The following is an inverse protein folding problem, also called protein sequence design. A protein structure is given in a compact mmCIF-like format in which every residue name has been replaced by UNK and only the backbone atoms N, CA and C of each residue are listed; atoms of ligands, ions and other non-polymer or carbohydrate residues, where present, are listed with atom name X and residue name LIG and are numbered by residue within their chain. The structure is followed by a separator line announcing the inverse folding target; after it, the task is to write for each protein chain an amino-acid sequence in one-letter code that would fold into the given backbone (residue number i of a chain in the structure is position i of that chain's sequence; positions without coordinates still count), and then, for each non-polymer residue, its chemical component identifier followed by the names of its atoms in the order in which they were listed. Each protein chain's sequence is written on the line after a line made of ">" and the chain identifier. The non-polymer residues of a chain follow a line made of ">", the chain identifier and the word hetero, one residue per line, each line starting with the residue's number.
data_IF_740450639198
#
_entry.id   IF_740450639198
#
_cell.length_a   1.000
_cell.length_b   1.000
_cell.length_c   1.000
_cell.angle_alpha   90.00
_cell.angle_beta   90.00
_cell.angle_gamma   90.00
#
_symmetry.space_group_name_H-M   'P 1'
#
loop_
_entity.id
_entity.type
_entity.pdbx_description
1 polymer ?
#
# COMPACT_ATOMS: atom_id res chain seq x y z
N UNK A 1 -31.98 57.78 51.48
CA UNK A 1 -32.30 56.31 51.88
C UNK A 1 -31.29 56.67 53.11
N UNK A 2 -32.23 55.97 54.04
CA UNK A 2 -31.70 55.65 55.78
C UNK A 2 -30.35 55.34 55.94
N UNK A 3 -29.60 55.77 56.73
CA UNK A 3 -28.38 54.94 57.18
C UNK A 3 -28.38 53.75 57.28
N UNK A 4 -29.56 53.39 57.96
CA UNK A 4 -29.90 51.49 58.12
C UNK A 4 -29.93 50.80 56.65
N UNK A 5 -30.64 51.52 56.10
CA UNK A 5 -30.92 50.75 54.49
C UNK A 5 -29.22 50.68 53.45
N UNK A 6 -28.75 52.00 53.49
CA UNK A 6 -26.99 51.83 53.18
C UNK A 6 -26.33 51.02 54.16
N UNK A 7 -26.31 50.71 55.33
CA UNK A 7 -25.37 49.54 56.01
C UNK A 7 -26.22 47.97 55.97
N UNK A 8 -27.78 47.75 54.98
CA UNK A 8 -28.23 46.86 54.70
C UNK A 8 -27.47 46.40 53.33
N UNK A 9 -27.34 47.26 52.46
CA UNK A 9 -26.89 47.31 51.06
C UNK A 9 -25.47 46.90 51.08
N UNK A 10 -24.46 47.47 51.76
CA UNK A 10 -23.19 47.35 52.23
C UNK A 10 -22.96 46.11 52.47
N UNK A 11 -23.48 45.64 53.53
CA UNK A 11 -23.59 44.10 54.23
C UNK A 11 -23.90 42.86 52.61
N UNK A 12 -25.02 43.12 52.13
CA UNK A 12 -25.97 42.28 50.80
C UNK A 12 -24.66 42.32 50.24
N UNK A 13 -23.83 43.71 49.56
CA UNK A 13 -23.02 43.73 48.37
C UNK A 13 -21.37 42.91 49.10
N UNK A 14 -21.17 43.13 50.56
CA UNK A 14 -19.49 42.44 50.69
C UNK A 14 -19.97 41.01 50.46
N UNK A 15 -21.38 40.54 51.03
CA UNK A 15 -21.45 38.95 51.21
C UNK A 15 -21.60 38.50 50.08
N UNK A 16 -22.42 39.49 49.28
CA UNK A 16 -22.11 38.69 46.99
C UNK A 16 -20.52 38.72 46.57
N UNK A 17 -19.92 39.64 47.07
CA UNK A 17 -18.21 39.87 46.39
C UNK A 17 -17.57 38.52 47.36
N UNK A 18 -17.94 38.15 48.83
CA UNK A 18 -17.49 37.26 49.37
C UNK A 18 -17.71 36.11 48.65
N UNK A 19 -18.88 35.88 48.21
CA UNK A 19 -19.21 34.32 47.72
C UNK A 19 -19.27 34.28 46.34
N UNK A 20 -18.99 35.04 45.30
CA UNK A 20 -18.20 35.21 44.33
C UNK A 20 -17.03 35.28 44.16
N UNK A 21 -16.15 35.89 44.73
CA UNK A 21 -14.70 35.70 45.07
C UNK A 21 -14.49 33.89 45.64
N UNK A 22 -15.01 33.27 46.40
CA UNK A 22 -15.58 31.98 46.91
C UNK A 22 -15.65 30.76 45.92
N UNK A 23 -16.70 31.34 44.99
CA UNK A 23 -16.96 30.66 43.75
C UNK A 23 -16.20 30.61 42.77
N UNK A 24 -15.47 31.64 42.22
CA UNK A 24 -14.55 31.64 41.15
C UNK A 24 -13.10 31.47 41.97
N UNK A 25 -12.67 30.98 43.14
CA UNK A 25 -11.67 30.61 43.65
C UNK A 25 -11.78 29.07 43.74
N UNK A 26 -12.89 28.59 44.07
CA UNK A 26 -13.37 27.21 44.24
C UNK A 26 -13.39 26.56 42.77
N UNK A 27 -13.84 27.31 41.84
CA UNK A 27 -13.97 27.05 40.68
C UNK A 27 -12.20 27.01 40.09
N UNK A 28 -11.62 27.90 40.29
CA UNK A 28 -10.31 27.64 39.96
C UNK A 28 -9.40 26.69 40.10
N UNK A 29 -9.36 25.98 41.72
CA UNK A 29 -9.11 25.58 42.69
C UNK A 29 -10.04 23.75 42.10
N UNK A 30 -10.71 23.82 41.66
CA UNK A 30 -11.47 22.50 40.89
C UNK A 30 -10.75 22.20 39.61
N UNK A 31 -10.75 23.34 38.93
CA UNK A 31 -10.20 23.26 37.37
C UNK A 31 -8.14 22.70 37.80
N UNK A 32 -8.04 23.44 38.93
CA UNK A 32 -6.06 22.91 39.17
C UNK A 32 -6.02 21.52 39.83
N UNK A 33 -6.84 21.33 41.01
CA UNK A 33 -6.76 19.84 41.21
C UNK A 33 -7.41 18.82 41.73
N UNK A 34 -8.10 18.62 40.71
CA UNK A 34 -9.40 17.69 40.34
C UNK A 34 -9.37 16.59 41.41
N UNK A 35 -10.18 17.07 42.30
CA UNK A 35 -10.19 16.02 43.56
C UNK A 35 -11.15 14.80 43.33
N UNK A 36 -11.74 14.46 42.09
CA UNK A 36 -12.60 13.17 41.82
C UNK A 36 -12.41 13.02 40.50
N UNK A 37 -11.62 13.61 39.86
CA UNK A 37 -11.50 13.29 38.32
C UNK A 37 -10.58 11.12 38.36
N UNK A 38 -11.27 10.99 37.45
CA UNK A 38 -11.14 9.60 36.90
C UNK A 38 -9.24 9.69 36.39
N UNK A 39 -8.56 8.82 35.94
CA UNK A 39 -7.20 8.55 35.56
C UNK A 39 -7.40 9.02 34.16
N UNK A 40 -8.51 9.09 33.23
CA UNK A 40 -8.37 9.56 31.62
C UNK A 40 -8.60 11.13 32.17
N UNK A 41 -9.38 11.33 32.98
CA UNK A 41 -10.01 13.12 33.10
C UNK A 41 -8.38 13.50 33.56
N UNK A 42 -7.52 12.89 34.56
CA UNK A 42 -6.04 13.71 34.68
C UNK A 42 -5.46 13.51 33.62
N UNK A 43 -5.17 12.72 32.66
CA UNK A 43 -4.74 12.42 31.18
C UNK A 43 -5.68 13.82 30.39
N UNK A 44 -6.40 13.85 30.18
CA UNK A 44 -7.27 15.16 29.43
C UNK A 44 -7.22 16.57 29.66
N UNK A 45 -6.99 16.44 30.65
CA UNK A 45 -6.28 17.90 31.33
C UNK A 45 -5.37 17.85 30.93
N UNK A 46 -4.08 17.13 31.59
CA UNK A 46 -2.77 17.17 31.34
C UNK A 46 -1.98 17.39 29.76
N UNK A 47 -2.94 16.84 29.03
CA UNK A 47 -2.75 17.36 27.84
C UNK A 47 -3.22 19.22 27.55
N UNK A 48 -4.40 19.41 27.90
CA UNK A 48 -4.91 20.49 27.62
C UNK A 48 -3.90 21.82 28.37
N UNK A 49 -3.16 21.46 29.25
CA UNK A 49 -2.57 22.20 30.23
C UNK A 49 -1.20 22.45 29.76
N UNK A 50 -0.46 21.27 29.38
CA UNK A 50 1.16 21.43 28.89
C UNK A 50 1.60 22.58 27.74
N UNK A 51 0.31 22.28 27.06
CA UNK A 51 0.19 23.33 25.77
C UNK A 51 -0.14 24.95 26.31
N UNK A 52 -0.48 25.07 27.46
CA UNK A 52 -0.78 26.50 28.08
C UNK A 52 0.34 27.10 27.68
N UNK A 53 0.37 28.75 27.49
CA UNK A 53 1.26 29.63 27.42
C UNK A 53 1.94 30.12 29.03
N UNK A 54 0.86 29.84 29.70
CA UNK A 54 1.33 30.19 31.63
C UNK A 54 2.10 28.71 31.78
N UNK A 55 3.70 29.34 32.14
CA UNK A 55 4.15 28.36 32.68
C UNK A 55 3.66 27.54 34.01
N UNK A 56 2.49 28.12 35.68
CA UNK A 56 2.24 26.94 36.27
C UNK A 56 1.52 26.11 35.51
N UNK A 57 0.39 26.08 34.48
CA UNK A 57 -0.44 25.59 33.95
C UNK A 57 0.39 24.83 33.17
N UNK A 58 1.58 24.65 32.79
CA UNK A 58 2.72 24.04 32.21
C UNK A 58 3.06 22.93 32.88
N UNK A 59 3.82 23.57 34.15
CA UNK A 59 3.65 22.18 35.42
C UNK A 59 2.64 21.67 36.12
N UNK A 60 1.13 22.25 36.12
CA UNK A 60 0.12 21.32 36.28
C UNK A 60 -0.23 20.57 35.63
N UNK A 61 0.14 20.78 34.62
CA UNK A 61 -0.54 19.61 33.45
C UNK A 61 0.86 18.61 33.25
N UNK A 62 1.68 18.65 33.63
CA UNK A 62 3.01 17.59 33.37
C UNK A 62 2.74 17.06 34.52
N UNK A 63 2.66 17.14 35.58
CA UNK A 63 1.59 16.43 37.22
C UNK A 63 0.50 15.92 36.74
N UNK A 64 -0.12 16.42 36.25
CA UNK A 64 -1.37 15.64 35.85
C UNK A 64 -1.09 14.36 35.22
N UNK A 65 -0.15 14.78 33.82
CA UNK A 65 -0.11 13.18 32.97
C UNK A 65 0.97 12.79 33.55
N UNK A 66 2.49 13.19 34.67
CA UNK A 66 2.79 11.66 35.86
C UNK A 66 1.87 11.16 36.30
N UNK A 67 0.96 11.63 37.09
CA UNK A 67 -0.35 10.77 38.01
C UNK A 67 -1.13 10.20 37.52
N UNK A 68 -1.09 10.18 35.91
CA UNK A 68 -2.14 9.47 34.70
C UNK A 68 -1.65 8.31 34.82
N UNK A 69 -0.09 8.37 34.01
CA UNK A 69 1.11 7.26 33.72
C UNK A 69 1.41 6.15 35.35
N UNK A 70 1.25 7.08 36.18
CA UNK A 70 1.49 5.74 37.58
C UNK A 70 0.26 5.31 37.66
N UNK A 71 -1.07 6.20 37.73
CA UNK A 71 -2.22 5.43 37.62
C UNK A 71 -2.33 3.77 36.21
N UNK A 72 -1.60 3.45 35.77
CA UNK A 72 -1.49 2.87 34.44
C UNK A 72 -2.32 3.47 33.09
N UNK A 73 -1.92 4.54 32.90
CA UNK A 73 -2.80 5.09 31.84
C UNK A 73 -1.75 5.07 30.73
N UNK A 74 -2.44 3.92 29.81
CA UNK A 74 -1.22 3.71 28.64
C UNK A 74 -0.45 4.72 27.77
N UNK A 75 -1.86 5.56 27.40
CA UNK A 75 -1.75 7.01 26.65
C UNK A 75 -0.86 7.51 27.47
N UNK A 76 -0.53 8.04 28.73
CA UNK A 76 0.11 8.76 29.14
C UNK A 76 1.82 8.35 29.24
N UNK A 77 1.48 7.46 29.57
CA UNK A 77 3.14 6.51 29.91
C UNK A 77 4.03 6.56 28.17
N UNK A 78 3.06 6.32 27.36
CA UNK A 78 3.50 6.61 25.47
C UNK A 78 3.68 7.76 25.49
N UNK A 79 2.91 8.88 25.69
CA UNK A 79 3.45 10.30 25.32
C UNK A 79 4.30 10.97 26.47
N UNK A 80 4.59 10.56 27.72
CA UNK A 80 6.04 10.68 28.68
C UNK A 80 7.29 10.33 28.26
N UNK A 81 6.91 8.97 27.62
CA UNK A 81 7.81 8.01 27.07
C UNK A 81 8.51 8.96 25.77
N UNK A 82 7.62 8.97 24.97
CA UNK A 82 8.20 9.90 23.73
C UNK A 82 8.92 11.43 23.87
N UNK A 83 8.28 12.12 25.01
CA UNK A 83 8.73 13.32 25.51
C UNK A 83 10.17 12.98 26.16
N UNK A 84 10.46 12.40 27.00
CA UNK A 84 11.61 11.99 27.87
C UNK A 84 12.63 11.32 26.98
N UNK A 85 12.77 10.83 25.80
CA UNK A 85 13.39 10.15 24.91
C UNK A 85 14.02 11.18 23.90
N UNK A 86 12.64 12.07 23.47
CA UNK A 86 13.42 13.10 22.55
C UNK A 86 13.04 12.46 20.66
N UNK A 87 14.68 12.22 20.60
CA UNK A 87 14.65 11.32 19.67
C UNK A 87 14.21 9.73 19.05
N UNK A 88 13.03 9.81 18.84
CA UNK A 88 12.60 8.59 17.98
C UNK A 88 12.84 8.01 17.13
N UNK A 89 12.97 7.10 16.66
CA UNK A 89 13.27 6.25 15.20
C UNK A 89 12.83 6.39 14.55
N UNK A 90 13.17 6.13 13.12
CA UNK A 90 12.80 6.40 12.03
C UNK A 90 11.45 5.58 11.94
N UNK A 91 10.40 6.12 11.19
CA UNK A 91 9.47 4.95 10.82
C UNK A 91 8.44 5.25 12.38
N UNK A 92 8.67 5.66 13.50
CA UNK A 92 8.06 6.24 14.58
C UNK A 92 7.06 7.40 14.29
N UNK A 93 5.67 7.03 14.74
CA UNK A 93 4.90 7.80 14.84
C UNK A 93 4.12 8.37 16.15
N UNK A 94 4.32 9.39 16.80
CA UNK A 94 3.96 10.13 17.95
C UNK A 94 2.66 10.19 18.14
N UNK A 95 2.23 9.40 18.86
CA UNK A 95 0.82 9.16 19.66
C UNK A 95 -0.25 9.75 19.96
N UNK A 96 0.23 11.15 19.87
CA UNK A 96 -0.13 12.75 20.37
C UNK A 96 0.84 13.76 19.87
N UNK A 97 1.01 13.59 18.30
CA UNK A 97 1.70 14.84 18.09
C UNK A 97 1.27 15.64 18.62
N UNK A 98 0.07 16.71 19.27
CA UNK A 98 0.09 17.78 19.29
C UNK A 98 0.71 18.47 20.69
N UNK A 99 0.34 17.32 21.75
CA UNK A 99 1.02 17.29 22.90
C UNK A 99 2.44 17.10 22.88
N UNK A 100 2.94 16.14 22.24
CA UNK A 100 4.40 15.67 22.50
C UNK A 100 5.16 17.30 21.75
N UNK A 101 4.62 17.93 20.91
CA UNK A 101 4.90 19.47 20.41
C UNK A 101 4.92 19.98 21.32
N UNK A 102 4.20 20.46 22.65
CA UNK A 102 4.31 21.21 23.64
C UNK A 102 5.23 20.78 24.52
N UNK A 103 5.10 19.57 24.77
CA UNK A 103 6.37 19.09 25.79
C UNK A 103 8.12 18.68 25.60
N UNK A 104 8.01 18.19 24.72
CA UNK A 104 9.07 17.53 24.12
C UNK A 104 10.42 18.23 24.18
N UNK A 105 10.31 19.71 23.96
CA UNK A 105 11.34 20.65 24.46
C UNK A 105 11.78 21.15 26.14
N UNK A 106 10.32 20.70 26.73
CA UNK A 106 10.28 20.87 29.06
C UNK A 106 11.05 20.13 29.34
N UNK A 107 10.79 18.75 29.08
CA UNK A 107 11.35 17.83 29.49
C UNK A 107 12.37 17.87 29.33
N UNK A 108 13.85 17.25 30.45
CA UNK A 108 15.64 16.85 30.05
C UNK A 108 14.99 15.44 28.97
N UNK A 109 15.97 15.70 28.52
CA UNK A 109 16.20 14.05 27.90
C UNK A 109 16.63 12.89 28.97
N UNK A 110 15.60 11.54 28.84
CA UNK A 110 16.26 11.32 30.08
C UNK A 110 15.71 9.51 29.13
N UNK A 111 16.23 8.89 28.47
CA UNK A 111 16.21 7.38 27.99
C UNK A 111 15.48 6.31 28.99
N UNK A 112 16.47 6.54 30.44
CA UNK A 112 15.96 5.57 31.30
C UNK A 112 14.37 5.79 31.90
N UNK A 113 13.85 6.83 31.98
CA UNK A 113 12.49 7.09 32.17
C UNK A 113 11.65 7.07 31.11
N UNK A 114 12.08 6.95 29.84
CA UNK A 114 11.54 6.72 28.81
C UNK A 114 10.98 5.35 28.79
N UNK A 115 12.64 4.18 28.92
CA UNK A 115 12.30 2.99 29.15
C UNK A 115 11.50 2.78 29.82
N UNK A 116 11.31 3.19 30.73
CA UNK A 116 10.55 2.69 31.94
C UNK A 116 9.17 2.76 31.64
N UNK A 117 8.93 4.16 31.02
CA UNK A 117 7.30 3.90 30.52
C UNK A 117 6.61 3.79 29.47
N UNK A 118 7.74 3.27 28.09
CA UNK A 118 7.52 2.47 27.18
C UNK A 118 7.19 0.95 27.74
N UNK A 119 8.38 0.30 28.83
CA UNK A 119 7.87 -1.29 29.39
C UNK A 119 6.61 -1.24 30.29
N UNK A 120 6.08 -0.14 30.72
CA UNK A 120 4.70 -0.45 31.28
C UNK A 120 3.28 0.04 30.34
N UNK A 121 3.86 0.92 29.80
CA UNK A 121 2.68 0.78 28.89
C UNK A 121 2.83 -0.29 27.79
N UNK A 122 3.66 -0.85 27.16
CA UNK A 122 3.84 -2.16 26.28
C UNK A 122 3.21 -3.37 26.78
N UNK A 123 3.22 -3.43 28.72
CA UNK A 123 3.01 -4.29 29.50
C UNK A 123 1.73 -4.13 29.77
N UNK A 124 0.39 -3.36 29.62
CA UNK A 124 -0.78 -3.06 29.29
C UNK A 124 -1.47 -3.38 28.20
N UNK A 125 -0.60 -3.10 26.92
CA UNK A 125 -0.71 -3.25 25.64
C UNK A 125 -1.13 -5.07 25.31
N UNK A 126 -0.06 -5.68 25.76
CA UNK A 126 0.20 -6.90 25.68
C UNK A 126 -1.07 -7.89 26.28
N UNK A 127 -2.10 -7.33 27.07
CA UNK A 127 -3.13 -7.66 27.38
C UNK A 127 -4.54 -7.12 26.68
N UNK A 128 -4.40 -6.53 25.61
CA UNK A 128 -5.52 -6.18 24.98
C UNK A 128 -5.17 -5.89 23.62
N UNK A 129 -6.07 -6.04 22.59
CA UNK A 129 -5.92 -5.57 21.40
C UNK A 129 -5.52 -4.11 20.86
N UNK A 130 -4.95 -3.71 20.73
CA UNK A 130 -4.41 -1.99 20.14
C UNK A 130 -5.77 -2.02 19.29
N UNK A 131 -6.45 -1.38 19.36
CA UNK A 131 -7.37 -0.31 18.22
C UNK A 131 -6.61 0.27 17.29
N UNK A 132 -5.40 1.26 17.48
CA UNK A 132 -4.79 2.09 16.72
C UNK A 132 -3.83 0.88 16.58
N UNK A 133 -3.43 0.85 14.94
CA UNK A 133 -2.57 0.20 14.18
C UNK A 133 -0.78 0.66 14.05
N UNK A 134 -1.07 1.41 14.75
CA UNK A 134 0.53 2.78 14.83
C UNK A 134 1.19 1.93 16.23
N UNK A 135 0.22 1.36 17.29
CA UNK A 135 0.72 1.05 18.10
C UNK A 135 1.54 -0.21 18.29
N UNK A 136 1.24 -1.02 17.75
CA UNK A 136 2.09 -2.26 17.38
C UNK A 136 3.41 -1.90 16.82
N UNK A 137 3.00 -1.64 15.77
CA UNK A 137 4.76 -0.43 14.57
C UNK A 137 5.55 0.05 15.59
N UNK A 138 4.88 1.10 16.47
CA UNK A 138 5.96 1.89 17.23
C UNK A 138 6.73 0.56 18.60
N UNK A 139 5.61 -0.04 19.22
CA UNK A 139 6.28 -0.87 19.97
C UNK A 139 7.61 -2.23 19.01
N UNK A 140 7.21 -2.15 18.05
CA UNK A 140 8.03 -3.20 17.26
C UNK A 140 9.50 -2.36 17.29
N UNK A 141 9.10 -0.60 16.85
CA UNK A 141 10.53 -0.13 16.68
C UNK A 141 11.28 -0.60 17.85
N UNK A 142 10.83 -0.03 18.85
CA UNK A 142 10.76 0.44 20.12
C UNK A 142 11.64 -0.84 20.60
N UNK A 143 11.15 -1.61 20.68
CA UNK A 143 11.93 -3.49 20.70
C UNK A 143 13.09 -3.52 19.50
N UNK A 144 12.98 -3.38 18.59
CA UNK A 144 14.52 -3.54 17.32
C UNK A 144 15.53 -2.46 17.99
N UNK A 145 15.21 -0.98 18.30
CA UNK A 145 16.58 -0.31 19.34
C UNK A 145 16.41 -0.75 20.54
N UNK A 146 15.85 -1.41 20.82
CA UNK A 146 16.51 -1.90 22.36
C UNK A 146 16.21 -0.93 23.75
N UNK A 147 14.62 0.21 23.39
CA UNK A 147 13.95 0.61 24.05
C UNK A 147 13.34 -0.07 24.93
N UNK A 148 13.18 -1.00 25.05
CA UNK A 148 11.85 -1.93 25.29
C UNK A 148 12.63 -3.22 25.93
N UNK A 149 12.42 -4.10 26.94
CA UNK A 149 13.08 -5.06 26.91
C UNK A 149 12.16 -6.11 26.83
N UNK A 150 13.74 -6.85 25.58
CA UNK A 150 12.97 -7.83 25.35
C UNK A 150 13.82 -9.60 25.57
N UNK A 151 13.66 -10.05 25.85
CA UNK A 151 14.30 -11.66 25.75
C UNK A 151 14.75 -12.20 23.96
N UNK A 152 14.00 -11.55 23.37
CA UNK A 152 13.93 -11.79 21.45
C UNK A 152 13.74 -10.95 21.06
N UNK A 153 14.28 -9.96 20.73
CA UNK A 153 14.16 -8.50 20.34
C UNK A 153 13.75 -8.87 18.82
N UNK A 154 14.30 -9.22 18.16
CA UNK A 154 14.47 -9.67 16.65
C UNK A 154 12.47 -10.30 16.23
N UNK A 155 12.07 -11.45 17.36
CA UNK A 155 11.19 -12.09 17.11
C UNK A 155 9.76 -11.50 17.93
N UNK A 156 10.32 -10.66 19.08
CA UNK A 156 9.33 -9.72 19.38
C UNK A 156 8.86 -8.41 18.29
N UNK A 157 9.58 -7.63 17.73
CA UNK A 157 9.23 -6.94 17.04
C UNK A 157 8.97 -7.22 15.97
N UNK A 158 9.15 -8.85 15.18
CA UNK A 158 8.51 -9.15 14.05
C UNK A 158 6.84 -9.37 14.28
N UNK A 159 6.46 -9.85 15.45
CA UNK A 159 5.26 -10.55 15.78
C UNK A 159 4.68 -8.78 15.87
N UNK A 160 4.73 -7.94 15.93
CA UNK A 160 4.19 -6.90 16.32
C UNK A 160 4.29 -5.88 15.21
N UNK A 161 4.98 -6.34 14.02
CA UNK A 161 5.30 -6.15 12.59
C UNK A 161 3.83 -6.94 12.19
N UNK A 162 3.78 -8.11 12.06
CA UNK A 162 2.62 -8.87 11.27
C UNK A 162 1.24 -8.08 12.42
N UNK A 163 1.45 -7.96 13.37
CA UNK A 163 -0.14 -7.51 14.21
C UNK A 163 -0.50 -6.25 13.45
N UNK A 164 0.54 -4.99 13.30
CA UNK A 164 0.38 -4.07 12.92
C UNK A 164 -0.38 -3.79 11.50
N UNK A 165 0.31 -4.38 10.52
CA UNK A 165 0.66 -4.94 9.06
C UNK A 165 -0.93 -5.72 8.97
N UNK A 166 -1.31 -6.65 10.11
CA UNK A 166 -2.83 -7.38 9.87
C UNK A 166 -3.85 -6.32 9.69
N UNK A 167 -3.45 -5.26 10.97
CA UNK A 167 -4.28 -4.23 10.99
C UNK A 167 -4.52 -2.80 9.94
N UNK A 168 -3.69 -3.40 9.01
CA UNK A 168 -3.64 -2.77 7.94
C UNK A 168 -2.91 -1.09 7.93
N UNK A 169 -1.66 -1.29 8.74
CA UNK A 169 -0.36 -0.30 8.62
C UNK A 169 0.43 -0.29 7.69
N UNK A 170 0.40 0.85 7.02
CA UNK A 170 1.36 0.00 5.85
C UNK A 170 2.52 0.22 5.97
N UNK A 171 3.65 1.23 6.54
CA UNK A 171 4.38 0.54 7.10
C UNK A 171 5.01 -0.32 7.69
N UNK A 172 4.23 -0.85 8.40
CA UNK A 172 4.42 -2.52 8.81
C UNK A 172 4.35 -3.46 7.48
N UNK A 173 3.53 -3.12 6.62
CA UNK A 173 3.32 -3.95 5.66
C UNK A 173 4.59 -3.92 4.95
N UNK A 174 4.82 -3.00 4.50
CA UNK A 174 6.42 -2.46 3.87
C UNK A 174 7.54 -2.92 4.13
N UNK A 175 7.52 -2.75 5.31
CA UNK A 175 8.86 -3.32 6.53
C UNK A 175 8.91 -5.13 6.61
N UNK A 176 7.95 -5.50 6.63
CA UNK A 176 7.78 -7.16 6.72
C UNK A 176 8.10 -7.49 4.96
N UNK A 177 7.02 -7.06 3.85
CA UNK A 177 7.39 -7.27 2.23
C UNK A 177 8.65 -7.02 2.44
N UNK A 178 9.95 -6.45 2.40
CA UNK A 178 11.39 -6.24 2.71
C UNK A 178 12.05 -7.01 2.83
N UNK A 179 11.35 -7.08 4.43
CA UNK A 179 12.41 -8.31 5.00
C UNK A 179 11.84 -9.69 4.45
N UNK A 180 11.40 -9.66 4.32
CA UNK A 180 10.74 -11.47 3.51
C UNK A 180 11.68 -11.57 1.93
N UNK A 181 11.78 -10.27 1.40
CA UNK A 181 12.20 -10.18 0.27
C UNK A 181 13.53 -10.54 0.23
N UNK A 182 14.16 -9.86 1.31
CA UNK A 182 15.69 -9.56 1.46
C UNK A 182 16.07 -11.43 2.02
N UNK A 183 15.50 -11.77 3.13
CA UNK A 183 15.75 -13.66 3.56
C UNK A 183 15.46 -14.50 2.30
N UNK A 184 14.85 -14.12 1.20
CA UNK A 184 14.63 -14.86 0.27
C UNK A 184 13.02 -15.81 0.15
N UNK A 185 12.63 -15.57 1.21
CA UNK A 185 11.21 -15.72 1.61
C UNK A 185 10.06 -15.16 0.58
N UNK A 186 10.10 -15.11 -0.69
CA UNK A 186 9.38 -14.53 -1.59
C UNK A 186 8.09 -14.99 -1.72
N UNK A 187 7.58 -16.09 -1.05
CA UNK A 187 6.11 -16.59 -0.95
C UNK A 187 5.45 -15.30 -0.01
N UNK A 188 5.75 -15.16 1.22
CA UNK A 188 5.47 -14.10 2.16
C UNK A 188 6.13 -12.43 1.74
N UNK A 189 7.02 -12.46 0.44
CA UNK A 189 7.41 -11.38 0.63
C UNK A 189 6.26 -10.92 -0.43
N UNK A 190 5.86 -11.19 -1.21
CA UNK A 190 5.23 -11.34 -2.47
C UNK A 190 3.43 -11.01 -1.72
N UNK A 191 3.10 -11.50 -0.88
CA UNK A 191 1.95 -11.38 -0.32
C UNK A 191 1.77 -10.03 0.50
N UNK A 192 2.96 -9.26 0.73
CA UNK A 192 2.83 -7.82 1.69
C UNK A 192 3.51 -7.52 0.72
N UNK A 193 4.01 -7.02 -0.04
CA UNK A 193 4.84 -6.02 -1.45
C UNK A 193 3.02 -6.12 -1.96
N UNK A 194 2.45 -6.82 -2.72
CA UNK A 194 1.14 -6.60 -3.48
C UNK A 194 0.24 -5.49 -2.47
N UNK A 195 0.03 -5.96 -1.09
CA UNK A 195 -0.78 -5.11 -0.69
C UNK A 195 -0.36 -3.46 -0.23
N UNK A 196 1.09 -3.27 -0.47
CA UNK A 196 1.60 -2.17 -0.15
C UNK A 196 1.48 -1.47 -1.61
N UNK A 197 2.02 -2.22 -2.91
CA UNK A 197 2.18 -1.75 -4.22
C UNK A 197 0.80 -1.26 -4.50
N UNK A 198 -0.12 -1.92 -4.31
CA UNK A 198 -1.68 -1.19 -4.92
C UNK A 198 -2.45 -0.11 -4.33
N UNK A 199 -1.43 0.41 -2.90
CA UNK A 199 -1.59 1.67 -2.43
C UNK A 199 -1.19 2.85 -3.70
N UNK A 200 -0.19 2.28 -4.57
CA UNK A 200 0.00 3.47 -5.18
C UNK A 200 0.38 4.64 -4.98
N UNK A 201 1.26 4.86 -3.44
CA UNK A 201 2.38 5.42 -2.44
C UNK A 201 3.77 4.83 -2.89
N UNK A 202 4.40 4.35 -2.93
CA UNK A 202 5.46 3.90 -3.43
C UNK A 202 6.11 2.57 -5.04
N UNK A 203 6.80 2.66 -5.58
CA UNK A 203 6.92 2.02 -7.34
C UNK A 203 7.98 0.95 -6.56
N UNK A 204 8.86 0.92 -5.55
CA UNK A 204 9.85 -0.15 -5.34
C UNK A 204 8.75 -1.55 -5.14
N UNK A 205 8.08 -1.44 -3.96
CA UNK A 205 7.00 -2.79 -3.91
C UNK A 205 6.49 -3.32 -5.22
N UNK A 206 6.16 -2.39 -5.91
CA UNK A 206 5.51 -3.11 -7.38
C UNK A 206 6.71 -3.39 -8.32
N UNK A 207 7.92 -3.19 -7.75
CA UNK A 207 8.88 -3.13 -8.82
C UNK A 207 9.39 -4.84 -8.19
N UNK A 208 9.74 -4.89 -6.97
CA UNK A 208 10.52 -6.26 -6.30
C UNK A 208 9.26 -7.17 -6.81
N UNK A 209 8.24 -6.67 -6.60
CA UNK A 209 7.04 -8.08 -7.24
C UNK A 209 6.81 -8.70 -8.76
N UNK A 210 6.89 -7.10 -9.93
CA UNK A 210 7.61 -7.92 -10.98
C UNK A 210 9.08 -9.00 -10.86
N UNK A 211 10.02 -8.48 -10.64
CA UNK A 211 11.15 -9.32 -10.00
C UNK A 211 11.14 -10.26 -9.93
N UNK A 212 10.08 -10.78 -8.80
CA UNK A 212 9.65 -11.66 -8.64
C UNK A 212 9.29 -13.08 -9.81
N UNK A 213 8.19 -12.31 -10.15
CA UNK A 213 7.39 -12.92 -11.07
C UNK A 213 8.59 -13.07 -12.51
N UNK A 214 9.27 -11.91 -12.72
CA UNK A 214 10.19 -12.20 -13.86
C UNK A 214 11.21 -13.36 -14.22
N UNK A 215 11.95 -13.18 -12.62
CA UNK A 215 12.72 -14.26 -12.37
C UNK A 215 12.40 -15.91 -11.76
N UNK A 216 11.09 -16.14 -11.18
CA UNK A 216 10.22 -17.51 -10.69
C UNK A 216 10.87 -17.35 -9.43
N UNK A 217 11.24 -16.18 -8.97
CA UNK A 217 11.23 -16.47 -7.62
C UNK A 217 9.62 -16.55 -6.16
N UNK A 218 9.47 -17.99 -6.06
CA UNK A 218 8.84 -18.00 -5.09
C UNK A 218 7.51 -18.72 -5.39
N UNK A 219 8.20 -18.82 -6.54
CA UNK A 219 6.92 -19.75 -7.33
C UNK A 219 7.29 -19.77 -9.29
N UNK A 220 6.26 -19.61 -10.13
CA UNK A 220 6.34 -20.43 -11.41
C UNK A 220 6.81 -18.88 -12.04
N UNK A 221 7.55 -18.65 -12.61
CA UNK A 221 7.93 -17.36 -13.61
C UNK A 221 6.72 -17.16 -14.45
N UNK A 222 6.46 -15.70 -14.61
CA UNK A 222 5.52 -15.35 -15.59
C UNK A 222 5.65 -14.11 -16.01
N UNK A 223 6.40 -13.91 -17.11
CA UNK A 223 6.96 -12.18 -17.88
C UNK A 223 4.92 -11.79 -18.03
N UNK A 224 4.24 -12.34 -18.50
CA UNK A 224 2.44 -11.80 -17.87
C UNK A 224 2.50 -10.65 -17.01
N UNK A 225 2.99 -11.58 -15.48
CA UNK A 225 2.24 -10.39 -14.28
C UNK A 225 3.40 -10.10 -14.14
N UNK A 226 4.87 -10.18 -14.37
CA UNK A 226 6.36 -9.49 -14.15
C UNK A 226 5.67 -7.71 -14.80
N UNK A 227 5.37 -8.01 -16.25
CA UNK A 227 4.63 -6.67 -17.00
C UNK A 227 3.62 -5.99 -16.21
N UNK A 228 2.58 -6.75 -15.79
CA UNK A 228 1.65 -6.15 -15.47
C UNK A 228 2.01 -5.27 -14.06
N UNK A 229 3.01 -5.98 -12.96
CA UNK A 229 3.40 -5.16 -11.86
C UNK A 229 4.55 -4.04 -12.19
N UNK A 230 5.48 -4.05 -13.28
CA UNK A 230 6.23 -3.10 -13.86
C UNK A 230 5.09 -1.95 -13.90
N UNK A 231 4.27 -2.02 -15.12
CA UNK A 231 3.07 -1.26 -15.44
C UNK A 231 2.42 -0.94 -13.89
N UNK A 232 2.25 -1.40 -13.36
CA UNK A 232 1.67 -0.66 -12.02
C UNK A 232 2.67 0.04 -10.80
N UNK A 233 4.19 -0.25 -11.42
CA UNK A 233 5.01 0.60 -10.97
C UNK A 233 5.62 1.85 -11.62
N UNK A 234 4.99 2.12 -13.03
CA UNK A 234 5.27 3.17 -14.20
C UNK A 234 4.02 4.20 -14.04
N UNK A 235 2.77 3.64 -13.45
CA UNK A 235 1.76 4.09 -13.57
C UNK A 235 1.96 4.77 -11.50
N UNK A 236 2.69 4.18 -11.06
CA UNK A 236 2.61 4.94 -9.41
C UNK A 236 3.98 5.98 -9.71
N UNK A 237 4.57 5.40 -10.69
CA UNK A 237 5.56 7.30 -10.65
C UNK A 237 5.21 7.98 -11.25
N UNK A 238 4.52 7.85 -12.28
CA UNK A 238 3.47 8.84 -12.85
C UNK A 238 2.54 9.58 -12.27
N UNK A 239 2.37 8.93 -11.33
CA UNK A 239 1.24 9.65 -9.97
C UNK A 239 2.26 10.32 -8.91
N UNK A 240 3.43 10.11 -8.89
CA UNK A 240 4.02 10.42 -7.37
C UNK A 240 4.76 11.94 -8.08
N UNK A 241 5.23 11.72 -9.43
CA UNK A 241 6.48 12.65 -10.16
C UNK A 241 5.31 13.75 -11.35
N UNK A 242 4.38 13.87 -11.44
CA UNK A 242 3.10 14.34 -11.97
C UNK A 242 3.44 15.94 -11.52
N UNK A 243 3.97 16.57 -10.47
CA UNK A 243 4.42 17.83 -10.68
C UNK A 243 5.94 18.14 -10.62
N UNK A 244 6.63 17.60 -10.61
CA UNK A 244 8.21 17.19 -11.49
C UNK A 244 8.56 18.29 -12.86
N UNK A 245 9.86 18.26 -13.08
CA UNK A 245 10.14 18.71 -14.45
C UNK A 245 10.04 17.70 -15.41
N UNK A 246 10.19 17.94 -16.79
CA UNK A 246 10.08 16.59 -17.67
C UNK A 246 11.11 15.82 -17.58
N UNK A 247 12.27 16.69 -17.61
CA UNK A 247 13.18 15.21 -17.45
C UNK A 247 13.36 14.43 -16.03
N UNK A 248 13.09 15.10 -15.37
CA UNK A 248 13.08 14.40 -13.99
C UNK A 248 12.27 13.03 -13.92
N UNK A 249 10.79 13.36 -14.40
CA UNK A 249 9.87 12.33 -14.79
C UNK A 249 10.13 11.45 -15.63
N UNK A 250 10.97 11.71 -17.03
CA UNK A 250 11.28 10.59 -17.63
C UNK A 250 12.58 9.59 -16.98
N UNK A 251 13.72 10.57 -16.39
CA UNK A 251 14.34 9.52 -15.51
C UNK A 251 13.77 8.66 -14.48
N UNK A 252 12.49 8.96 -14.13
CA UNK A 252 11.73 7.98 -13.48
C UNK A 252 11.18 7.30 -14.00
N UNK A 253 10.81 7.59 -14.77
CA UNK A 253 10.26 6.45 -15.85
C UNK A 253 11.00 5.72 -16.50
N UNK A 254 12.18 5.79 -16.42
CA UNK A 254 13.29 4.77 -17.30
C UNK A 254 13.17 3.30 -16.55
N UNK A 255 13.39 3.32 -15.01
CA UNK A 255 13.86 1.62 -14.90
C UNK A 255 12.59 0.79 -14.68
N UNK A 256 11.27 1.34 -14.45
CA UNK A 256 9.80 0.14 -14.99
C UNK A 256 9.70 0.16 -16.48
N UNK A 257 9.70 1.31 -17.38
CA UNK A 257 9.76 0.79 -18.75
C UNK A 257 11.05 -0.09 -19.30
N UNK A 258 12.25 0.11 -18.63
CA UNK A 258 12.91 -0.82 -19.19
C UNK A 258 12.99 -2.12 -18.55
N UNK A 259 12.41 -2.16 -17.71
CA UNK A 259 11.93 -3.85 -17.06
C UNK A 259 10.46 -4.39 -17.86
N UNK A 260 9.94 -3.29 -18.45
CA UNK A 260 8.64 -4.13 -19.00
C UNK A 260 9.20 -4.22 -20.57
N UNK A 261 9.71 -3.32 -20.96
CA UNK A 261 10.70 -3.69 -22.62
C UNK A 261 11.58 -5.23 -22.35
N UNK A 262 12.15 -5.37 -21.05
CA UNK A 262 13.01 -6.80 -20.83
C UNK A 262 11.68 -7.77 -20.52
N UNK A 263 10.70 -7.73 -20.16
CA UNK A 263 9.66 -7.90 -19.79
C UNK A 263 9.06 -8.62 -21.21
N UNK A 264 8.86 -8.09 -22.09
CA UNK A 264 7.81 -8.15 -23.04
C UNK A 264 8.96 -8.76 -24.39
N UNK A 265 9.98 -8.84 -24.31
CA UNK A 265 11.02 -9.35 -25.03
C UNK A 265 11.20 -11.06 -24.96
N UNK A 266 11.53 -11.10 -23.37
CA UNK A 266 11.44 -12.67 -22.76
C UNK A 266 10.33 -13.44 -23.31
N UNK A 267 8.62 -12.96 -23.18
CA UNK A 267 7.29 -13.26 -23.68
C UNK A 267 7.45 -13.32 -25.43
N UNK A 268 7.96 -12.39 -25.95
CA UNK A 268 7.94 -13.02 -27.40
C UNK A 268 9.02 -13.81 -27.58
N UNK A 269 10.23 -13.61 -27.00
CA UNK A 269 11.06 -15.64 -27.31
C UNK A 269 10.33 -16.30 -27.34
N UNK A 270 9.97 -17.04 -25.90
CA UNK A 270 9.07 -17.55 -25.39
C UNK A 270 8.23 -17.93 -26.25
N UNK A 271 7.26 -17.46 -26.71
CA UNK A 271 5.98 -17.19 -27.45
C UNK A 271 6.04 -17.79 -29.31
N UNK A 272 7.64 -17.26 -29.71
CA UNK A 272 8.28 -18.15 -30.65
C UNK A 272 8.91 -19.17 -30.89
N UNK A 273 9.71 -20.04 -29.42
CA UNK A 273 9.67 -21.15 -28.85
C UNK A 273 9.41 -22.17 -28.67
N UNK A 274 7.92 -22.07 -28.46
CA UNK A 274 6.66 -23.10 -28.78
C UNK A 274 5.94 -23.02 -29.37
N UNK A 275 5.94 -23.88 -30.79
CA UNK A 275 5.01 -23.41 -32.01
C UNK A 275 3.65 -24.19 -31.25
N UNK A 276 2.38 -23.61 -31.25
CA UNK A 276 1.05 -23.64 -30.99
C UNK A 276 0.49 -24.89 -32.13
N UNK A 277 -0.04 -25.43 -31.78
CA UNK A 277 -0.36 -26.60 -32.90
C UNK A 277 -1.85 -26.45 -33.53
N UNK A 278 -2.32 -25.99 -34.58
CA UNK A 278 -3.73 -25.37 -34.43
C UNK A 278 -3.84 -26.87 -36.08
N UNK A 279 -4.83 -27.83 -35.55
CA UNK A 279 -5.45 -28.89 -37.16
C UNK A 279 -6.28 -28.17 -38.16
N UNK A 280 -6.39 -27.98 -39.12
CA UNK A 280 -7.32 -27.87 -40.12
C UNK A 280 -8.29 -28.75 -41.17
N UNK A 281 -8.80 -28.80 -41.28
CA UNK A 281 -9.29 -29.47 -42.42
C UNK A 281 -9.81 -29.06 -44.01
N UNK A 282 -9.72 -29.14 -44.56
CA UNK A 282 -10.45 -29.32 -46.39
C UNK A 282 -11.52 -29.74 -46.68
N UNK A 283 -12.25 -29.32 -47.20
CA UNK A 283 -13.85 -29.66 -47.75
C UNK A 283 -13.75 -29.03 -49.27
N UNK A 284 -14.46 -29.45 -49.77
CA UNK A 284 -14.87 -29.48 -51.47
C UNK A 284 -14.19 -30.52 -52.84
N UNK A 285 -13.35 -29.40 -53.62
CA UNK A 285 -12.91 -30.44 -54.63
C UNK A 285 -11.75 -29.70 -55.83
N UNK A 286 -10.92 -29.93 -56.54
CA UNK A 286 -9.49 -29.50 -56.69
C UNK A 286 -8.81 -28.12 -56.96
N UNK A 287 -10.75 -27.51 -57.35
CA UNK A 287 -10.57 -25.88 -57.73
C UNK A 287 -11.73 -24.90 -56.96
N UNK A 288 -11.47 -25.79 -55.67
CA UNK A 288 -12.26 -25.14 -54.53
C UNK A 288 -11.79 -25.63 -53.58
N UNK A 289 -11.40 -25.03 -52.12
CA UNK A 289 -11.03 -25.58 -51.33
C UNK A 289 -11.74 -24.74 -49.87
N UNK A 290 -12.74 -25.17 -49.23
CA UNK A 290 -13.02 -24.82 -48.35
C UNK A 290 -12.59 -24.91 -46.94
N UNK A 291 -11.95 -24.36 -46.15
CA UNK A 291 -10.72 -24.51 -45.02
C UNK A 291 -11.73 -24.10 -43.68
N UNK A 292 -11.60 -24.77 -43.06
CA UNK A 292 -11.81 -25.10 -41.44
C UNK A 292 -10.71 -25.42 -40.35
N UNK A 293 -10.86 -24.96 -39.27
CA UNK A 293 -9.91 -24.83 -37.76
C UNK A 293 -10.94 -25.68 -36.68
N UNK A 294 -10.24 -26.31 -36.49
CA UNK A 294 -10.98 -26.77 -35.05
C UNK A 294 -10.97 -25.93 -33.92
N UNK A 295 -10.16 -25.05 -34.25
CA UNK A 295 -10.59 -23.93 -33.21
C UNK A 295 -12.45 -22.60 -33.50
N UNK A 296 -12.64 -23.38 -34.53
CA UNK A 296 -14.35 -22.14 -35.26
C UNK A 296 -14.92 -23.63 -35.51
N UNK A 297 -15.74 -24.16 -34.71
CA UNK A 297 -16.83 -25.48 -35.30
C UNK A 297 -17.88 -24.56 -35.94
N UNK A 298 -18.30 -23.57 -35.30
CA UNK A 298 -19.37 -23.10 -36.41
C UNK A 298 -19.44 -22.45 -38.05
N UNK A 299 -18.06 -22.79 -38.54
CA UNK A 299 -17.82 -22.38 -39.65
C UNK A 299 -16.74 -22.09 -40.53
N UNK A 300 -16.44 -22.39 -41.81
CA UNK A 300 -14.97 -22.31 -42.17
C UNK A 300 -14.83 -20.75 -42.35
N UNK A 301 -13.35 -21.25 -41.93
CA UNK A 301 -12.49 -19.61 -42.26
C UNK A 301 -12.53 -18.82 -43.26
N UNK A 302 -12.67 -19.38 -44.01
CA UNK A 302 -12.54 -18.49 -45.38
C UNK A 302 -12.38 -20.14 -46.90
N UNK A 303 -12.72 -19.56 -48.05
CA UNK A 303 -12.68 -20.26 -49.42
C UNK A 303 -11.46 -19.73 -50.46
N UNK A 304 -10.89 -20.83 -50.98
CA UNK A 304 -9.59 -20.91 -51.93
C UNK A 304 -10.61 -21.32 -53.35
N UNK A 305 -10.60 -20.30 -54.46
CA UNK A 305 -11.20 -20.45 -55.45
C UNK A 305 -10.45 -20.71 -56.86
N UNK A 306 -10.64 -21.44 -57.20
CA UNK A 306 -9.62 -21.29 -58.99
C UNK A 306 -10.97 -21.10 -60.01
N UNK A 307 -10.75 -20.03 -60.70
CA UNK A 307 -11.97 -19.28 -61.67
C UNK A 307 -10.81 -18.97 -62.97
N UNK A 308 -11.58 -18.99 -64.20
CA UNK A 308 -10.53 -18.28 -65.50
C UNK A 308 -9.82 -17.45 -65.11
N UNK A 309 -10.11 -16.20 -64.70
CA UNK A 309 -9.21 -15.60 -64.05
C UNK A 309 -8.11 -15.56 -63.16
N UNK A 310 -8.08 -16.58 -62.41
CA UNK A 310 -6.75 -17.06 -61.21
C UNK A 310 -7.50 -17.91 -60.09
N UNK A 311 -6.83 -17.67 -59.09
CA UNK A 311 -6.94 -18.23 -57.60
C UNK A 311 -7.15 -17.25 -56.75
N UNK A 312 -8.10 -17.10 -56.24
CA UNK A 312 -7.94 -16.08 -55.38
C UNK A 312 -9.00 -17.27 -53.80
N UNK A 313 -7.87 -16.29 -52.92
CA UNK A 313 -8.48 -16.82 -51.50
C UNK A 313 -9.24 -15.78 -51.01
N UNK A 314 -10.27 -15.93 -50.25
CA UNK A 314 -11.03 -14.78 -49.31
C UNK A 314 -11.45 -15.84 -48.08
N UNK A 315 -11.26 -15.31 -47.12
CA UNK A 315 -11.43 -15.02 -45.77
C UNK A 315 -12.93 -14.80 -45.50
N UNK A 316 -13.45 -15.53 -44.63
CA UNK A 316 -14.98 -15.54 -44.21
C UNK A 316 -15.44 -13.97 -43.54
N UNK A 317 -16.55 -13.29 -43.67
CA UNK A 317 -16.89 -12.13 -43.16
C UNK A 317 -17.04 -12.45 -41.66
N UNK A 318 -17.74 -13.14 -41.42
CA UNK A 318 -17.81 -13.62 -39.96
C UNK A 318 -16.25 -13.80 -39.17
N UNK A 319 -14.93 -14.11 -39.81
CA UNK A 319 -13.42 -13.86 -39.12
C UNK A 319 -12.86 -12.27 -38.76
N UNK A 320 -12.93 -11.79 -37.75
CA UNK A 320 -12.29 -10.60 -37.49
C UNK A 320 -11.20 -10.23 -38.11
N UNK A 321 -10.51 -9.32 -38.72
CA UNK A 321 -9.29 -9.59 -39.22
C UNK A 321 -8.34 -8.81 -38.28
N UNK A 322 -6.91 -8.75 -38.27
CA UNK A 322 -5.92 -8.38 -37.69
C UNK A 322 -5.71 -6.84 -38.35
N UNK A 323 -5.34 -5.97 -37.62
CA UNK A 323 -5.24 -4.33 -38.36
C UNK A 323 -4.09 -4.84 -39.46
N UNK A 324 -2.77 -5.41 -39.42
CA UNK A 324 -1.85 -6.02 -40.01
C UNK A 324 -2.16 -6.70 -41.49
N UNK A 325 -3.59 -7.38 -41.46
CA UNK A 325 -4.11 -7.83 -43.16
C UNK A 325 -5.02 -6.92 -43.72
N UNK A 326 -4.69 -5.89 -44.55
CA UNK A 326 -5.09 -5.12 -45.20
C UNK A 326 -6.10 -5.53 -45.97
N UNK A 327 -6.97 -7.16 -46.78
CA UNK A 327 -7.23 -7.21 -47.42
C UNK A 327 -8.24 -8.61 -47.05
N UNK A 328 -9.41 -8.59 -47.01
CA UNK A 328 -10.05 -10.10 -46.93
C UNK A 328 -10.28 -11.07 -48.35
N UNK A 329 -9.04 -10.53 -49.47
CA UNK A 329 -9.46 -11.48 -50.50
C UNK A 329 -7.59 -11.16 -50.94
N UNK A 330 -7.05 -12.30 -51.89
CA UNK A 330 -5.86 -11.95 -52.61
C UNK A 330 -5.97 -13.02 -53.22
N UNK A 331 -5.42 -12.93 -54.76
CA UNK A 331 -5.08 -13.41 -55.70
C UNK A 331 -3.41 -14.43 -55.74
N UNK A 332 -3.41 -15.53 -56.34
CA UNK A 332 -2.19 -16.67 -56.03
C UNK A 332 -2.16 -17.20 -57.44
N UNK A 333 -0.36 -17.80 -57.76
CA UNK A 333 -0.70 -18.33 -57.95
C UNK A 333 -0.70 -20.28 -57.98
N UNK A 334 -1.04 -20.59 -56.83
CA UNK A 334 -1.41 -21.86 -56.47
C UNK A 334 -2.59 -22.10 -55.11
N UNK A 335 -3.44 -23.19 -55.41
CA UNK A 335 -4.05 -23.38 -54.65
C UNK A 335 -3.47 -23.07 -53.55
N UNK A 336 -2.67 -24.19 -52.77
CA UNK A 336 -1.92 -24.02 -51.36
C UNK A 336 -1.13 -22.71 -51.22
N UNK A 337 -0.93 -21.66 -51.81
CA UNK A 337 -0.20 -20.69 -51.36
C UNK A 337 -1.40 -19.62 -50.97
N UNK A 338 -2.95 -19.70 -52.20
CA UNK A 338 -3.97 -19.26 -50.97
C UNK A 338 -4.16 -19.84 -50.01
N UNK A 339 -4.52 -21.01 -49.81
CA UNK A 339 -4.47 -21.60 -48.26
C UNK A 339 -3.87 -21.63 -47.15
N UNK A 340 -2.32 -21.73 -47.85
CA UNK A 340 -1.52 -21.25 -46.21
C UNK A 340 -1.45 -19.32 -46.33
N UNK A 341 -1.93 -18.94 -46.78
CA UNK A 341 -2.25 -17.24 -46.40
C UNK A 341 -3.28 -17.15 -46.00
N UNK A 342 -4.41 -17.85 -46.25
CA UNK A 342 -5.75 -17.67 -45.24
C UNK A 342 -5.27 -18.18 -44.12
N UNK A 343 -4.48 -19.53 -43.79
CA UNK A 343 -3.82 -20.08 -42.58
C UNK A 343 -3.40 -18.87 -41.19
N UNK A 344 -2.01 -18.69 -42.62
CA UNK A 344 -1.54 -17.29 -41.56
C UNK A 344 -2.33 -16.12 -41.57
N UNK A 345 -3.11 -15.89 -41.94
CA UNK A 345 -3.97 -14.52 -41.84
C UNK A 345 -5.42 -14.85 -40.59
N UNK A 346 -5.56 -15.84 -40.41
CA UNK A 346 -6.43 -16.43 -39.61
C UNK A 346 -5.70 -16.58 -38.22
N UNK A 347 -4.61 -17.11 -38.34
CA UNK A 347 -4.06 -17.49 -36.86
C UNK A 347 -3.67 -15.75 -36.17
N UNK A 348 -2.77 -15.05 -37.52
CA UNK A 348 -2.65 -13.47 -36.90
C UNK A 348 -3.56 -13.00 -36.22
N UNK A 349 -5.13 -13.01 -36.94
CA UNK A 349 -6.12 -12.27 -36.49
C UNK A 349 -6.37 -13.03 -35.33
N UNK A 350 -6.57 -14.34 -35.02
CA UNK A 350 -7.14 -15.07 -34.02
C UNK A 350 -5.94 -14.91 -32.67
N UNK A 351 -4.43 -15.36 -32.82
CA UNK A 351 -3.87 -15.68 -32.00
C UNK A 351 -2.55 -14.20 -31.64
N UNK A 352 -2.53 -13.51 -32.59
CA UNK A 352 -1.45 -12.10 -32.77
C UNK A 352 -0.48 -12.79 -33.78
N UNK A 353 0.41 -11.71 -33.84
CA UNK A 353 1.20 -11.65 -34.64
C UNK A 353 2.79 -11.94 -34.23
N UNK A 354 2.92 -12.87 -32.69
CA UNK A 354 3.90 -13.31 -31.99
C UNK A 354 3.67 -14.76 -31.74
N UNK A 355 2.84 -15.15 -32.22
CA UNK A 355 2.29 -16.73 -32.01
C UNK A 355 2.91 -17.88 -33.47
N UNK A 356 3.72 -18.37 -32.73
CA UNK A 356 4.35 -19.29 -33.82
C UNK A 356 3.39 -20.79 -34.24
N UNK A 357 2.59 -20.92 -35.40
CA UNK A 357 1.58 -21.93 -35.43
C UNK A 357 2.36 -23.12 -36.29
N UNK A 358 1.94 -24.42 -35.79
CA UNK A 358 2.23 -25.26 -36.72
C UNK A 358 0.52 -26.06 -37.46
N UNK A 359 0.58 -25.63 -38.54
CA UNK A 359 -0.96 -26.55 -39.42
C UNK A 359 -0.30 -27.51 -39.68
N UNK A 360 -1.76 -28.76 -38.55
CA UNK A 360 -1.52 -29.56 -39.33
C UNK A 360 -3.15 -30.09 -39.47
N UNK A 361 -2.86 -31.15 -40.96
CA UNK A 361 -3.79 -31.48 -41.61
C UNK A 361 -4.65 -32.80 -41.49
N UNK A 362 -5.75 -32.44 -40.71
CA UNK A 362 -6.44 -33.60 -40.14
C UNK A 362 -7.31 -34.62 -41.16
N UNK A 363 -6.69 -35.56 -41.61
CA UNK A 363 -7.62 -36.61 -42.50
C UNK A 363 -9.15 -36.64 -42.47
#
# INVERSE_FOLDING_TARGET
>A
MSLRKKIVLYVLLFVGCVALVGTVALYNYRYKLCWQCSTQDYYERGKEFVCSDKEELRQTGLDFLLLAADRQQSAAQILLGECYMGDLPEGYSSFDATTFGCLNGQLPRDPTAAARFFNQAYATLRQQEPADNRLPLNFGLLVEKGMIASDNPQQDAHTLYLQAAEQGNYTAMRSLGLEYYKKSDYVAAKKWLSLVAETGKETEPALLLGDCFYYGKGGVLSYDKAIHWYRVALKTQRILWASAGEDERLAAEDVPMARIDMAMRQLQKNCMRVPMTLHYRISGNATRYIVHTEDRPEGPIGVVEKTDEGITARINNKVTLARSIPTRSKSFQSMNDGMEWMLDAYARSRFGRSAKLNFILKH
#
